data_IF_583835973229
#
_entry.id   IF_583835973229
#
_cell.length_a   1.000
_cell.length_b   1.000
_cell.length_c   1.000
_cell.angle_alpha   90.00
_cell.angle_beta   90.00
_cell.angle_gamma   90.00
#
_symmetry.space_group_name_H-M   'P 1'
#
loop_
_entity.id
_entity.type
_entity.pdbx_description
1 polymer ?
#
# COMPACT_ATOMS: atom_id res chain seq x y z
N UNK A 1 -22.49 -10.42 7.50
CA UNK A 1 -21.59 -11.17 7.76
C UNK A 1 -20.04 -11.11 7.84
N UNK A 2 -19.18 -10.53 8.90
CA UNK A 2 -18.28 -10.81 8.35
C UNK A 2 -17.36 -12.12 8.09
N UNK A 3 -16.44 -12.11 6.69
CA UNK A 3 -16.30 -13.42 7.13
C UNK A 3 -14.32 -13.56 8.07
N UNK A 4 -14.67 -14.50 9.36
CA UNK A 4 -13.80 -14.79 10.31
C UNK A 4 -12.40 -14.71 9.21
N UNK A 5 -11.49 -13.92 9.85
CA UNK A 5 -10.79 -13.59 9.35
C UNK A 5 -9.84 -15.34 9.79
N UNK A 6 -8.96 -15.87 8.55
CA UNK A 6 -8.58 -17.08 8.95
C UNK A 6 -6.78 -16.72 9.43
N UNK A 7 -6.01 -16.28 9.03
CA UNK A 7 -4.95 -15.75 9.40
C UNK A 7 -4.44 -14.53 9.53
N UNK A 8 -3.65 -14.21 10.80
CA UNK A 8 -3.03 -13.00 10.81
C UNK A 8 -0.98 -13.00 10.63
N UNK A 9 -0.37 -12.03 9.97
CA UNK A 9 0.94 -11.51 9.78
C UNK A 9 1.07 -10.75 10.60
N UNK A 10 1.81 -10.74 11.35
CA UNK A 10 2.51 -9.34 12.13
C UNK A 10 3.98 -9.15 11.92
N UNK A 11 4.08 -7.88 11.69
CA UNK A 11 5.61 -7.83 10.97
C UNK A 11 6.45 -6.78 11.59
N UNK A 12 7.38 -7.15 11.90
CA UNK A 12 8.26 -6.51 12.84
C UNK A 12 8.53 -5.01 12.73
N UNK A 13 8.26 -4.18 13.52
CA UNK A 13 8.98 -2.75 12.94
C UNK A 13 9.84 -2.35 14.06
N UNK A 14 10.89 -3.16 14.43
CA UNK A 14 12.09 -2.62 14.97
C UNK A 14 13.05 -1.80 14.38
N UNK A 15 13.68 -1.11 14.32
CA UNK A 15 14.60 -0.54 13.55
C UNK A 15 16.18 -1.02 13.15
N UNK A 16 16.36 -1.91 13.01
CA UNK A 16 17.25 -2.85 12.53
C UNK A 16 16.53 -3.98 11.42
N UNK A 17 15.24 -4.42 11.83
CA UNK A 17 14.61 -5.04 11.00
C UNK A 17 13.80 -4.19 9.92
N UNK A 18 13.61 -2.97 10.21
CA UNK A 18 13.10 -1.92 8.86
C UNK A 18 14.57 -2.00 8.51
N UNK A 19 15.65 -1.54 8.86
CA UNK A 19 16.86 -0.88 8.15
C UNK A 19 17.04 -1.68 7.07
N UNK A 20 17.37 -3.44 7.65
CA UNK A 20 17.72 -4.61 6.69
C UNK A 20 17.06 -4.46 5.91
N UNK A 21 15.76 -4.93 6.02
CA UNK A 21 14.52 -4.22 4.62
C UNK A 21 14.92 -3.39 4.23
N UNK A 22 14.60 -2.43 4.32
CA UNK A 22 15.50 -0.90 3.30
C UNK A 22 16.39 -0.92 2.78
N UNK A 23 17.48 -1.97 3.21
CA UNK A 23 18.99 -2.36 2.47
C UNK A 23 18.95 -2.92 1.06
N UNK A 24 17.53 -3.54 0.76
CA UNK A 24 17.59 -4.38 -0.15
C UNK A 24 16.53 -3.26 -0.95
N UNK A 25 15.15 -3.10 -0.29
CA UNK A 25 14.16 -2.37 -0.71
C UNK A 25 13.77 -0.90 -0.16
N UNK A 26 15.00 0.16 -0.35
CA UNK A 26 15.26 1.44 0.26
C UNK A 26 13.39 1.87 0.28
N UNK A 27 12.40 1.84 -0.77
CA UNK A 27 11.28 2.69 -1.09
C UNK A 27 10.65 2.05 -0.62
N UNK A 28 10.28 0.76 0.19
CA UNK A 28 8.98 0.34 0.47
C UNK A 28 9.44 -0.70 1.87
N UNK A 29 7.95 -0.73 2.52
CA UNK A 29 8.11 -0.92 4.05
C UNK A 29 7.95 -3.23 3.48
N UNK A 30 8.24 -3.63 4.77
CA UNK A 30 7.95 -5.16 4.71
C UNK A 30 6.19 -5.28 4.59
N UNK A 31 5.42 -4.60 5.49
CA UNK A 31 4.06 -4.58 5.45
C UNK A 31 3.36 -4.24 4.54
N UNK A 32 3.65 -3.13 3.72
CA UNK A 32 3.38 -2.73 2.26
C UNK A 32 3.62 -3.92 1.18
N UNK A 33 4.70 -4.50 1.35
CA UNK A 33 5.06 -5.98 0.46
C UNK A 33 4.15 -6.48 0.18
N UNK A 34 4.00 -7.24 1.85
CA UNK A 34 2.71 -8.24 2.08
C UNK A 34 1.25 -7.87 1.46
N UNK A 35 0.98 -6.94 2.04
CA UNK A 35 -0.39 -6.53 1.85
C UNK A 35 -0.51 -6.50 -0.10
N UNK A 36 0.12 -6.13 -1.05
CA UNK A 36 0.46 -6.13 -2.07
C UNK A 36 0.80 -7.27 -2.93
N UNK A 37 1.10 -8.43 -2.16
CA UNK A 37 1.25 -9.80 -2.53
C UNK A 37 0.13 -10.66 -1.89
N UNK A 38 -0.49 -10.45 -1.10
CA UNK A 38 -2.04 -10.94 -0.30
C UNK A 38 -2.89 -10.11 -1.59
N UNK A 39 -3.68 -10.70 -1.76
CA UNK A 39 -5.30 -10.47 -2.31
C UNK A 39 -5.97 -10.32 -1.52
N UNK A 40 -7.13 -9.51 -1.33
CA UNK A 40 -7.98 -9.29 -0.21
C UNK A 40 -8.82 -10.79 -0.16
N UNK A 41 -8.97 -11.54 -1.12
CA UNK A 41 -9.79 -12.59 -0.97
C UNK A 41 -9.18 -13.50 0.37
N UNK A 42 -7.65 -13.47 0.61
CA UNK A 42 -6.94 -14.62 1.07
C UNK A 42 -7.23 -14.95 3.14
N UNK A 43 -8.02 -14.01 3.15
CA UNK A 43 -8.25 -13.87 4.83
C UNK A 43 -6.81 -13.60 5.61
N UNK A 44 -6.04 -13.20 5.06
CA UNK A 44 -4.92 -12.77 6.06
C UNK A 44 -4.96 -11.00 6.43
N UNK A 45 -4.94 -10.92 7.82
CA UNK A 45 -4.31 -9.65 7.87
C UNK A 45 -2.61 -9.66 8.46
N UNK A 46 -2.31 -8.29 7.61
CA UNK A 46 -1.43 -7.73 8.16
C UNK A 46 -1.18 -6.78 8.96
N UNK A 47 -0.58 -6.74 10.34
CA UNK A 47 -0.41 -6.06 11.27
C UNK A 47 0.84 -5.81 11.21
N UNK A 48 1.21 -4.42 12.01
CA UNK A 48 2.79 -4.22 12.36
C UNK A 48 2.57 -4.44 13.73
N UNK A 49 3.72 -4.36 14.57
CA UNK A 49 3.85 -4.60 15.74
C UNK A 49 4.82 -3.91 16.24
N UNK A 50 5.63 -3.98 17.76
CA UNK A 50 7.11 -3.64 17.73
C UNK A 50 8.07 -4.79 17.74
N UNK A 51 8.81 -4.90 18.67
CA UNK A 51 10.03 -6.00 18.04
C UNK A 51 9.59 -7.33 18.56
N UNK A 52 9.91 -8.11 17.80
CA UNK A 52 9.35 -9.36 17.77
C UNK A 52 10.26 -10.22 18.27
N UNK A 53 11.78 -10.48 19.15
CA UNK A 53 12.44 -10.40 19.21
C UNK A 53 13.63 -11.20 18.18
N UNK A 54 14.85 -11.26 18.24
CA UNK A 54 16.18 -11.57 17.31
C UNK A 54 16.13 -10.59 16.43
N UNK A 55 15.93 -9.45 16.45
CA UNK A 55 16.04 -8.38 14.90
C UNK A 55 17.43 -7.96 14.27
N UNK A 56 18.32 -8.73 15.24
CA UNK A 56 20.32 -9.21 14.66
C UNK A 56 19.86 -9.88 13.95
N UNK A 57 18.58 -10.60 13.75
CA UNK A 57 18.65 -11.76 12.38
C UNK A 57 17.12 -11.52 11.41
N UNK A 58 16.82 -9.86 12.08
CA UNK A 58 16.03 -9.25 10.85
C UNK A 58 15.67 -9.20 9.39
N UNK A 59 14.92 -9.31 8.56
CA UNK A 59 13.64 -8.75 8.89
C UNK A 59 12.80 -10.04 9.31
N UNK A 60 11.83 -9.97 10.78
CA UNK A 60 10.92 -10.64 11.49
C UNK A 60 9.63 -10.86 11.16
N UNK A 61 8.92 -11.73 10.87
CA UNK A 61 7.25 -12.03 10.88
C UNK A 61 6.85 -12.96 11.64
N UNK A 62 6.07 -13.02 12.32
CA UNK A 62 5.30 -14.22 13.11
C UNK A 62 3.94 -14.30 12.51
N UNK A 63 3.31 -15.64 11.72
CA UNK A 63 2.40 -16.22 10.85
C UNK A 63 1.53 -16.74 12.16
N UNK A 64 0.42 -15.90 12.98
CA UNK A 64 -0.47 -16.53 13.70
C UNK A 64 -1.77 -17.10 12.91
N UNK A 65 -2.46 -18.49 12.93
CA UNK A 65 -3.08 -19.37 12.46
C UNK A 65 -3.75 -20.62 13.53
N UNK A 66 -4.52 -20.56 13.94
CA UNK A 66 -5.39 -21.65 14.42
C UNK A 66 -4.85 -21.97 15.97
N UNK A 67 -5.08 -20.77 16.61
CA UNK A 67 -4.17 -20.82 18.04
C UNK A 67 -2.64 -21.19 17.81
N UNK A 68 -1.50 -21.30 16.58
CA UNK A 68 -0.40 -21.40 16.82
C UNK A 68 -0.14 -20.53 15.99
N UNK A 69 1.67 -19.64 16.45
CA UNK A 69 2.10 -18.85 16.39
C UNK A 69 3.32 -19.74 15.39
N UNK A 70 4.13 -18.82 14.61
CA UNK A 70 5.67 -19.41 14.55
C UNK A 70 6.45 -18.33 13.53
N UNK A 71 7.48 -17.99 14.25
CA UNK A 71 8.16 -16.33 14.05
C UNK A 71 8.85 -17.07 12.71
N UNK A 72 9.34 -16.24 11.29
CA UNK A 72 10.10 -16.13 10.59
C UNK A 72 10.85 -15.05 10.47
N UNK A 73 12.29 -15.35 10.09
CA UNK A 73 13.64 -14.66 10.37
C UNK A 73 14.17 -14.58 9.13
N UNK A 74 14.74 -13.32 8.93
CA UNK A 74 15.78 -13.13 8.00
C UNK A 74 15.11 -12.70 6.35
N UNK A 75 13.81 -12.41 6.53
CA UNK A 75 13.30 -12.17 5.41
C UNK A 75 13.64 -10.97 5.04
N UNK A 76 14.81 -10.57 4.13
CA UNK A 76 15.39 -9.62 3.35
C UNK A 76 15.41 -9.56 1.86
N UNK A 77 14.81 -10.16 1.28
CA UNK A 77 14.26 -10.70 0.16
C UNK A 77 12.71 -10.95 -0.27
N UNK A 78 12.39 -10.90 -1.24
CA UNK A 78 10.72 -10.94 -2.01
C UNK A 78 10.85 -12.59 -2.61
N UNK A 79 11.89 -13.20 -2.65
CA UNK A 79 11.74 -14.54 -2.71
C UNK A 79 11.68 -15.59 -1.54
N UNK A 80 12.54 -14.95 -0.89
CA UNK A 80 12.31 -15.79 1.21
C UNK A 80 10.78 -15.30 1.09
N UNK A 81 10.06 -13.94 1.57
CA UNK A 81 8.87 -13.72 1.64
C UNK A 81 7.91 -15.12 0.85
N UNK A 82 8.12 -15.11 -0.80
CA UNK A 82 7.06 -15.89 -1.28
C UNK A 82 7.10 -17.28 -0.67
N UNK A 83 8.40 -17.97 -0.46
CA UNK A 83 8.53 -19.05 0.11
C UNK A 83 8.34 -19.46 1.45
N UNK A 84 8.50 -18.33 2.40
CA UNK A 84 7.76 -18.08 3.48
C UNK A 84 6.02 -18.67 3.30
N UNK A 85 5.53 -17.50 2.63
CA UNK A 85 3.84 -17.40 2.66
C UNK A 85 3.39 -19.16 1.99
N UNK A 86 3.83 -19.46 1.14
CA UNK A 86 4.01 -20.80 0.25
C UNK A 86 4.00 -21.51 1.24
N UNK A 87 4.77 -21.59 2.53
CA UNK A 87 5.55 -22.84 3.63
C UNK A 87 4.09 -22.68 4.16
N UNK A 88 3.26 -21.87 4.42
CA UNK A 88 2.83 -21.64 5.79
C UNK A 88 1.15 -21.55 4.98
N UNK A 89 0.57 -21.00 4.19
CA UNK A 89 -0.49 -21.04 3.68
C UNK A 89 -0.41 -22.21 2.29
N UNK A 90 0.16 -22.71 1.74
CA UNK A 90 0.05 -23.17 0.54
C UNK A 90 0.74 -22.31 -0.89
N UNK A 91 0.81 -23.67 -1.73
CA UNK A 91 2.02 -23.22 -2.80
C UNK A 91 0.57 -22.30 -3.56
N UNK A 92 0.77 -21.51 -4.27
CA UNK A 92 -0.07 -20.89 -5.19
C UNK A 92 -0.94 -19.22 -4.35
N UNK A 93 -0.50 -19.15 -3.47
CA UNK A 93 -0.92 -18.35 -2.19
C UNK A 93 -0.42 -16.67 -2.39
N UNK A 94 0.08 -16.90 -3.30
CA UNK A 94 0.98 -15.46 -4.06
C UNK A 94 0.85 -15.79 -5.56
N UNK A 95 -0.08 -14.91 -6.40
CA UNK A 95 -0.54 -14.94 -7.49
C UNK A 95 1.31 -14.59 -8.40
N UNK A 96 1.61 -15.12 -9.72
CA UNK A 96 2.84 -14.90 -10.26
C UNK A 96 3.15 -13.27 -11.12
N UNK A 97 1.56 -12.47 -10.97
CA UNK A 97 1.49 -11.36 -11.46
C UNK A 97 1.66 -10.51 -10.44
N UNK A 98 1.28 -10.56 -9.03
CA UNK A 98 1.32 -9.65 -8.26
C UNK A 98 2.70 -9.65 -8.03
N UNK A 99 4.00 -11.43 -7.32
CA UNK A 99 4.78 -11.32 -7.51
C UNK A 99 5.73 -10.16 -8.42
N UNK A 100 5.68 -10.23 -9.75
CA UNK A 100 6.12 -9.28 -10.96
C UNK A 100 5.92 -7.82 -10.54
N UNK A 101 4.46 -7.56 -10.42
CA UNK A 101 3.82 -6.44 -10.01
C UNK A 101 4.74 -5.85 -8.94
N UNK A 102 4.86 -6.02 -7.73
CA UNK A 102 5.92 -5.79 -6.40
C UNK A 102 7.02 -5.31 -7.18
N UNK A 103 7.79 -5.95 -7.66
CA UNK A 103 9.03 -5.99 -8.53
C UNK A 103 9.01 -4.65 -9.01
N UNK A 104 8.16 -4.15 -10.22
CA UNK A 104 8.11 -3.39 -11.15
C UNK A 104 7.97 -1.78 -10.17
N UNK A 105 7.22 -2.37 -8.98
CA UNK A 105 6.61 -0.88 -8.13
C UNK A 105 7.66 -0.72 -7.40
N UNK A 106 8.94 -1.28 -7.23
CA UNK A 106 10.27 -1.55 -6.53
C UNK A 106 11.00 0.21 -7.16
N UNK A 107 11.38 -0.15 -8.82
CA UNK A 107 11.60 0.29 -9.68
C UNK A 107 11.35 1.36 -9.81
N UNK A 108 9.53 1.53 -9.80
CA UNK A 108 8.51 2.26 -10.44
C UNK A 108 9.12 4.17 -9.06
N UNK A 109 9.74 3.71 -8.01
CA UNK A 109 10.20 4.29 -6.84
C UNK A 109 11.88 4.94 -6.68
N UNK A 110 12.27 3.46 -7.53
CA UNK A 110 14.11 3.96 -7.75
C UNK A 110 13.78 4.86 -9.05
N UNK A 111 12.61 5.01 -9.63
CA UNK A 111 13.46 6.11 -10.85
C UNK A 111 13.32 7.47 -10.37
N UNK A 112 13.79 8.11 -11.06
CA UNK A 112 14.33 9.33 -11.40
C UNK A 112 13.73 10.42 -11.82
N UNK A 113 13.62 9.72 -13.02
CA UNK A 113 12.65 10.81 -13.75
C UNK A 113 10.63 10.56 -13.88
N UNK A 114 9.78 11.37 -14.15
CA UNK A 114 8.56 11.34 -14.67
C UNK A 114 8.53 10.36 -15.56
N UNK A 115 8.87 10.12 -16.34
CA UNK A 115 8.68 9.61 -17.90
C UNK A 115 8.86 8.22 -17.34
N UNK A 116 9.65 7.66 -16.69
CA UNK A 116 10.71 6.43 -16.42
C UNK A 116 9.67 5.77 -15.42
N UNK A 117 9.56 6.62 -14.29
CA UNK A 117 8.58 6.25 -13.22
C UNK A 117 6.88 6.00 -13.75
N UNK A 118 6.50 7.06 -14.17
CA UNK A 118 4.82 6.83 -15.18
C UNK A 118 4.96 5.99 -16.08
N UNK A 119 5.88 4.90 -16.81
CA UNK A 119 5.83 3.88 -17.45
C UNK A 119 6.03 2.68 -16.72
N UNK A 120 6.90 2.37 -15.68
CA UNK A 120 6.78 1.48 -14.80
C UNK A 120 5.19 1.04 -14.15
N UNK A 121 4.80 2.19 -13.52
CA UNK A 121 3.37 2.18 -12.82
C UNK A 121 2.10 1.54 -13.97
N UNK A 122 2.34 2.73 -15.20
CA UNK A 122 1.61 2.89 -16.21
C UNK A 122 1.79 0.80 -16.66
N UNK A 123 2.82 -0.06 -16.73
CA UNK A 123 3.24 -1.45 -17.03
C UNK A 123 2.13 -2.16 -15.80
N UNK A 124 2.34 -1.88 -14.51
CA UNK A 124 2.10 -2.43 -13.59
C UNK A 124 0.31 -2.37 -13.60
N UNK A 125 -0.52 -1.31 -13.79
CA UNK A 125 -1.82 -1.12 -13.78
C UNK A 125 -2.24 -1.51 -14.62
N UNK A 126 -1.70 -1.54 -16.39
CA UNK A 126 -2.52 -2.24 -17.41
C UNK A 126 -2.33 -3.39 -17.07
N UNK A 127 -1.41 -4.39 -16.30
CA UNK A 127 -1.17 -5.86 -16.49
C UNK A 127 -2.49 -6.37 -15.10
N UNK A 128 -2.64 -5.26 -14.55
CA UNK A 128 -3.51 -5.97 -12.91
C UNK A 128 -5.00 -5.54 -13.71
N UNK A 129 -4.92 -4.62 -14.13
CA UNK A 129 -6.46 -4.25 -14.20
C UNK A 129 -7.37 -5.27 -15.83
N UNK A 130 -6.17 -5.70 -16.22
CA UNK A 130 -6.68 -6.79 -17.59
C UNK A 130 -6.60 -8.20 -16.77
N UNK A 131 -6.60 -7.62 -15.70
CA UNK A 131 -6.97 -9.94 -15.03
C UNK A 131 -8.10 -9.27 -13.70
N UNK A 132 -8.91 -10.20 -13.98
CA UNK A 132 -10.85 -9.57 -13.31
C UNK A 132 -9.68 -10.19 -12.05
N UNK A 133 -9.52 -10.99 -11.87
CA UNK A 133 -9.33 -11.38 -10.54
C UNK A 133 -8.23 -10.65 -9.78
N UNK A 134 -7.21 -9.90 -10.37
CA UNK A 134 -6.41 -8.50 -9.84
C UNK A 134 -6.85 -7.23 -9.47
N UNK A 135 -7.83 -7.20 -10.68
CA UNK A 135 -8.24 -5.58 -10.60
C UNK A 135 -8.60 -4.72 -9.17
N UNK A 136 -9.01 -5.69 -8.14
CA UNK A 136 -9.28 -5.05 -6.77
C UNK A 136 -8.15 -5.88 -5.74
N UNK A 137 -6.78 -5.68 -6.07
CA UNK A 137 -5.48 -5.82 -5.87
C UNK A 137 -5.10 -4.89 -4.72
N UNK A 138 -4.60 -4.56 -3.70
CA UNK A 138 -3.76 -3.87 -2.72
C UNK A 138 -2.87 -3.33 -3.70
N UNK A 139 -1.82 -4.03 -4.61
CA UNK A 139 -0.80 -3.76 -5.49
C UNK A 139 -1.51 -3.09 -6.60
N UNK A 140 -2.42 -3.07 -7.42
CA UNK A 140 -3.23 -2.07 -8.17
C UNK A 140 -3.60 -0.30 -7.35
N UNK A 141 -3.98 -0.57 -6.23
CA UNK A 141 -4.35 0.23 -5.70
C UNK A 141 -3.28 1.42 -5.25
N UNK A 142 -2.22 0.56 -4.38
CA UNK A 142 -1.34 1.49 -4.65
C UNK A 142 -0.63 1.86 -5.83
N UNK A 143 -0.66 0.89 -7.29
CA UNK A 143 0.25 1.66 -8.60
C UNK A 143 -1.07 2.96 -8.77
N UNK A 144 -1.85 2.95 -8.63
CA UNK A 144 -3.19 3.78 -9.15
C UNK A 144 -2.21 5.31 -8.22
N UNK A 145 -2.14 5.33 -6.63
CA UNK A 145 -1.94 6.36 -6.12
C UNK A 145 -0.35 6.52 -6.08
N UNK A 146 0.60 5.95 -6.78
CA UNK A 146 1.74 6.21 -6.79
C UNK A 146 1.48 6.46 -8.36
N UNK A 147 1.05 6.32 -9.12
CA UNK A 147 0.95 7.27 -10.37
C UNK A 147 0.07 8.40 -10.81
N UNK A 148 -0.95 8.71 -9.64
CA UNK A 148 -1.27 9.43 -9.13
C UNK A 148 -0.32 10.81 -8.57
N UNK A 149 0.23 10.67 -7.49
CA UNK A 149 1.46 11.17 -7.32
C UNK A 149 2.52 11.88 -8.03
N UNK A 150 2.70 10.61 -9.21
CA UNK A 150 4.04 11.08 -10.04
C UNK A 150 3.24 12.27 -11.11
N UNK A 151 1.88 11.59 -11.50
CA UNK A 151 1.15 13.04 -12.54
C UNK A 151 0.94 14.40 -11.85
N UNK A 152 0.65 14.24 -10.57
CA UNK A 152 0.56 15.37 -9.63
C UNK A 152 1.85 16.55 -9.34
N UNK A 153 2.71 16.02 -9.31
CA UNK A 153 4.29 16.11 -9.29
C UNK A 153 4.19 17.14 -10.90
N UNK A 154 3.87 16.35 -11.71
CA UNK A 154 4.24 16.78 -12.67
C UNK A 154 3.06 17.35 -13.96
N UNK A 155 2.14 18.43 -12.67
CA UNK A 155 0.83 19.35 -12.89
C UNK A 155 0.00 18.50 -14.29
N UNK A 156 -0.14 16.97 -13.99
CA UNK A 156 -1.48 16.45 -14.90
C UNK A 156 -2.29 16.54 -14.06
N UNK A 157 -2.77 17.34 -13.28
CA UNK A 157 -3.67 17.69 -11.84
C UNK A 157 -4.82 16.27 -12.35
N UNK A 158 -5.41 16.56 -13.35
CA UNK A 158 -6.72 16.16 -13.76
C UNK A 158 -6.39 14.33 -13.62
N UNK A 159 -5.70 13.60 -14.24
CA UNK A 159 -5.53 12.34 -14.77
C UNK A 159 -4.82 11.62 -13.14
N UNK A 160 -4.16 12.85 -12.55
CA UNK A 160 -4.22 12.30 -11.03
C UNK A 160 -5.12 12.13 -10.42
N UNK A 161 -6.17 13.26 -10.50
CA UNK A 161 -7.47 12.78 -9.95
C UNK A 161 -8.43 11.67 -10.12
N UNK A 162 -8.28 11.35 -11.73
CA UNK A 162 -8.46 10.10 -11.70
C UNK A 162 -8.15 8.73 -11.62
N UNK A 163 -7.14 8.86 -11.45
CA UNK A 163 -6.31 7.85 -10.54
C UNK A 163 -6.59 7.15 -9.12
N UNK A 164 -6.72 8.57 -8.12
CA UNK A 164 -6.83 8.40 -7.25
C UNK A 164 -8.22 8.05 -6.72
N UNK A 165 -9.23 8.65 -7.28
CA UNK A 165 -10.56 8.37 -7.30
C UNK A 165 -10.78 6.69 -7.77
N UNK A 166 -10.07 6.46 -8.42
CA UNK A 166 -10.00 4.85 -8.61
C UNK A 166 -9.32 4.15 -7.78
N UNK A 167 -8.52 4.52 -7.17
CA UNK A 167 -8.02 3.78 -6.03
C UNK A 167 -8.79 3.86 -4.90
N UNK A 168 -9.78 5.06 -4.68
CA UNK A 168 -10.58 4.87 -3.71
C UNK A 168 -11.79 4.04 -3.52
N UNK A 169 -12.05 3.87 -4.72
CA UNK A 169 -13.33 2.88 -5.40
C UNK A 169 -12.87 1.32 -4.62
N UNK A 170 -11.75 0.45 -4.70
CA UNK A 170 -11.33 -0.41 -4.69
C UNK A 170 -11.87 -1.08 -3.42
N UNK A 171 -11.43 -2.31 -3.12
CA UNK A 171 -12.15 -3.36 -2.29
C UNK A 171 -11.06 -3.03 -1.09
N UNK A 172 -9.77 -3.13 -1.65
CA UNK A 172 -8.50 -3.55 -0.81
C UNK A 172 -8.35 -1.93 0.33
N UNK A 173 -8.30 -2.03 1.32
CA UNK A 173 -8.57 -0.67 2.17
C UNK A 173 -7.04 -0.31 2.41
N UNK A 174 -6.09 -0.82 2.08
CA UNK A 174 -4.62 -0.68 2.91
C UNK A 174 -4.12 0.61 1.90
N UNK A 175 -4.70 1.19 0.90
CA UNK A 175 -3.93 2.81 0.54
C UNK A 175 -4.56 3.24 0.18
N UNK A 176 -6.14 3.53 0.66
CA UNK A 176 -7.16 4.58 0.81
C UNK A 176 -7.10 5.36 2.07
N UNK A 177 -6.35 5.44 2.94
CA UNK A 177 -5.70 6.71 3.46
C UNK A 177 -4.95 7.78 2.77
N UNK A 178 -3.54 7.21 1.69
CA UNK A 178 -3.26 7.67 1.05
C UNK A 178 -3.94 8.36 -0.64
N UNK A 179 -4.97 7.38 -0.89
CA UNK A 179 -6.02 7.79 -1.79
C UNK A 179 -6.47 8.81 -1.86
N UNK A 180 -7.36 9.13 -0.76
CA UNK A 180 -7.89 10.28 -0.02
C UNK A 180 -7.13 11.61 0.01
N UNK A 181 -6.12 10.82 0.45
CA UNK A 181 -5.29 12.52 0.40
C UNK A 181 -4.94 12.58 -0.66
N UNK A 182 -4.59 12.23 -1.62
CA UNK A 182 -4.18 12.93 -3.43
C UNK A 182 -5.29 13.20 -3.63
N UNK A 183 -7.10 12.43 -3.48
CA UNK A 183 -7.76 13.64 -3.83
C UNK A 183 -8.48 14.84 -3.26
N UNK A 184 -8.01 14.60 -2.22
CA UNK A 184 -8.12 15.99 -1.37
C UNK A 184 -6.88 17.27 -2.03
N UNK A 185 -5.63 16.69 -2.61
CA UNK A 185 -4.96 17.44 -2.80
C UNK A 185 -5.15 17.96 -4.15
N UNK A 186 -5.19 16.66 -5.20
CA UNK A 186 -5.96 17.01 -6.44
C UNK A 186 -7.08 18.24 -6.32
N UNK A 187 -8.34 18.05 -5.92
CA UNK A 187 -9.21 19.28 -5.64
C UNK A 187 -8.79 20.64 -5.02
N UNK A 188 -8.06 20.25 -4.30
CA UNK A 188 -7.06 22.02 -3.79
C UNK A 188 -6.81 22.78 -4.70
N UNK A 189 -5.64 21.53 -5.83
CA UNK A 189 -5.11 22.73 -6.85
C UNK A 189 -6.48 22.56 -8.03
N UNK A 190 -7.39 22.27 -8.37
CA UNK A 190 -8.12 22.36 -9.11
C UNK A 190 -9.23 23.60 -9.16
N UNK A 191 -8.62 24.27 -7.42
CA UNK A 191 -10.06 25.61 -7.47
C UNK A 191 -11.22 24.49 -6.82
N UNK A 192 -11.32 23.57 -6.06
CA UNK A 192 -12.67 22.80 -5.55
C UNK A 192 -12.49 22.58 -4.16
N UNK A 193 -13.06 23.15 -3.23
CA UNK A 193 -12.58 23.53 -2.31
C UNK A 193 -13.66 22.54 -1.08
N UNK A 194 -14.86 22.45 -1.62
CA UNK A 194 -16.07 21.91 -1.23
C UNK A 194 -15.99 20.05 -1.25
N UNK A 195 -14.91 19.75 -2.38
CA UNK A 195 -15.00 18.55 -2.88
C UNK A 195 -13.55 18.09 -2.09
N UNK A 196 -12.52 19.40 -1.61
CA UNK A 196 -11.54 18.94 -1.30
C UNK A 196 -11.85 18.98 0.38
N UNK A 197 -12.58 19.42 0.95
CA UNK A 197 -13.19 19.32 2.33
C UNK A 197 -13.90 17.87 2.80
N UNK A 198 -14.45 16.80 1.56
CA UNK A 198 -15.33 15.87 1.54
C UNK A 198 -13.86 14.75 1.66
N UNK A 199 -12.98 15.10 0.53
CA UNK A 199 -11.84 13.92 0.36
C UNK A 199 -11.34 14.41 2.01
N UNK A 200 -10.58 15.40 2.37
CA UNK A 200 -10.34 15.48 3.61
C UNK A 200 -11.28 14.47 4.99
N UNK A 201 -12.22 14.92 4.94
CA UNK A 201 -13.26 13.78 6.02
C UNK A 201 -12.95 12.71 6.00
N UNK A 202 -13.01 11.77 4.42
CA UNK A 202 -12.72 10.66 4.26
C UNK A 202 -11.05 10.20 4.96
N UNK A 203 -10.26 10.87 4.59
CA UNK A 203 -9.08 10.90 5.13
C UNK A 203 -8.32 11.02 6.39
N UNK A 204 -9.26 11.67 7.00
CA UNK A 204 -9.23 12.03 8.61
C UNK A 204 -10.27 10.77 9.24
N UNK A 205 -11.05 10.19 8.75
CA UNK A 205 -11.34 8.67 9.04
C UNK A 205 -10.97 7.43 8.88
N UNK A 206 -10.02 7.60 7.61
CA UNK A 206 -9.33 6.47 7.48
C UNK A 206 -7.84 6.11 8.25
N UNK A 207 -7.50 7.48 9.00
CA UNK A 207 -6.34 7.98 10.01
C UNK A 207 -6.68 9.50 10.80
N UNK A 208 -7.23 8.22 11.66
CA UNK A 208 -7.60 8.97 13.25
C UNK A 208 -6.33 9.90 14.30
N UNK A 209 -5.15 9.93 13.57
CA UNK A 209 -4.01 10.17 14.44
C UNK A 209 -4.35 11.21 13.69
N UNK A 210 -4.48 11.71 12.58
CA UNK A 210 -3.99 12.76 11.67
C UNK A 210 -5.38 13.52 12.11
N UNK A 211 -6.23 13.83 13.21
CA UNK A 211 -7.68 14.78 13.03
C UNK A 211 -7.51 16.08 13.34
N UNK A 212 -6.74 16.38 14.41
CA UNK A 212 -6.19 17.38 14.54
C UNK A 212 -5.98 18.94 12.95
N UNK A 213 -5.23 17.77 12.41
CA UNK A 213 -4.50 18.24 11.02
C UNK A 213 -5.44 18.45 10.25
N UNK A 214 -6.18 17.44 9.72
CA UNK A 214 -7.42 17.66 9.06
C UNK A 214 -8.32 18.80 9.20
N UNK A 215 -8.61 18.69 10.64
CA UNK A 215 -9.54 19.78 10.91
C UNK A 215 -9.27 21.38 10.90
N UNK A 216 -7.64 21.62 10.97
CA UNK A 216 -7.34 22.75 10.09
C UNK A 216 -7.05 23.17 8.95
N UNK A 217 -6.57 22.17 8.18
CA UNK A 217 -6.86 22.20 7.06
C UNK A 217 -8.41 22.84 6.35
N UNK A 218 -9.17 21.46 6.70
CA UNK A 218 -11.06 22.08 6.72
C UNK A 218 -11.08 23.11 6.70
N UNK A 219 -10.67 24.27 7.99
CA UNK A 219 -10.83 25.84 8.32
C UNK A 219 -10.31 26.28 7.36
N UNK A 220 -8.74 26.00 6.91
CA UNK A 220 -8.41 26.83 6.02
C UNK A 220 -9.10 27.17 4.66
N UNK A 221 -9.28 25.91 4.27
CA UNK A 221 -10.24 25.79 2.76
C UNK A 221 -11.83 26.29 2.90
N UNK A 222 -12.58 26.23 3.80
CA UNK A 222 -13.54 27.11 4.20
C UNK A 222 -13.78 28.99 4.29
N UNK A 223 -12.60 29.29 4.83
CA UNK A 223 -11.77 30.82 4.76
C UNK A 223 -11.54 31.73 3.39
N UNK A 224 -11.68 30.28 2.14
CA UNK A 224 -11.46 30.42 0.56
C UNK A 224 -12.79 30.10 0.01
N UNK A 225 -13.90 30.06 0.88
CA UNK A 225 -15.76 29.89 0.09
C UNK A 225 -15.74 31.47 0.63
#
# INVERSE_FOLDING_TARGET
MAAERVAEIQVCQNKDCCKRWQQSYPSTTLPDILRDLLEPSCFVDVKTTGCLSQCDKGPNIVFKARGKQKLVQGLDSISLLIEALEKEFGKGIVPPKLIAACRVLGKAHEASSFDEKHRFLNSVVSVLEGEPELAQSSALARALVSRAQARYEDQHTEEALGDALRATSMKSTSWNALSWRMVADCYKTLGKPDEAIAALREWGSCEPAFRSKVNREIQELRRLL
#
